data_IF_911047265065
#
_entry.id   IF_911047265065
#
_cell.length_a   1.000
_cell.length_b   1.000
_cell.length_c   1.000
_cell.angle_alpha   90.00
_cell.angle_beta   90.00
_cell.angle_gamma   90.00
#
_symmetry.space_group_name_H-M   'P 1'
#
loop_
_entity.id
_entity.type
_entity.pdbx_description
1 polymer ?
#
# COMPACT_ATOMS: atom_id res chain seq x y z
N UNK A 1 -7.47 -28.99 -75.13
CA UNK A 1 -7.17 -28.11 -74.20
C UNK A 1 -7.63 -27.12 -73.77
N UNK A 2 -9.09 -26.94 -73.72
CA UNK A 2 -9.44 -25.39 -73.32
C UNK A 2 -10.09 -25.59 -72.11
N UNK A 3 -10.91 -26.80 -71.79
CA UNK A 3 -10.98 -26.58 -70.32
C UNK A 3 -10.26 -26.64 -68.96
N UNK A 4 -9.05 -27.07 -69.45
CA UNK A 4 -7.97 -26.55 -68.40
C UNK A 4 -7.57 -25.07 -67.71
N UNK A 5 -7.74 -24.15 -68.52
CA UNK A 5 -7.66 -22.49 -68.72
C UNK A 5 -8.41 -22.07 -68.10
N UNK A 6 -10.22 -22.54 -68.46
CA UNK A 6 -11.28 -22.56 -67.66
C UNK A 6 -11.22 -22.38 -66.02
N UNK A 7 -11.02 -23.81 -65.63
CA UNK A 7 -11.02 -23.94 -64.49
C UNK A 7 -10.01 -23.42 -63.57
N UNK A 8 -8.85 -23.18 -64.30
CA UNK A 8 -7.80 -22.25 -63.17
C UNK A 8 -8.08 -20.66 -63.84
N UNK A 9 -9.04 -20.20 -64.13
CA UNK A 9 -8.99 -18.59 -64.12
C UNK A 9 -10.54 -18.72 -63.49
N UNK A 10 -11.17 -19.81 -63.08
CA UNK A 10 -11.98 -19.83 -62.20
C UNK A 10 -11.46 -20.00 -60.52
N UNK A 11 -10.73 -21.07 -60.52
CA UNK A 11 -10.16 -20.96 -59.12
C UNK A 11 -9.15 -19.62 -58.85
N UNK A 12 -8.89 -18.88 -59.49
CA UNK A 12 -8.45 -17.80 -59.48
C UNK A 12 -9.15 -16.67 -58.96
N UNK A 13 -10.72 -16.43 -59.60
CA UNK A 13 -11.30 -15.80 -59.05
C UNK A 13 -11.89 -16.06 -58.35
N UNK A 14 -12.07 -17.45 -57.26
CA UNK A 14 -12.36 -17.36 -56.16
C UNK A 14 -11.64 -17.14 -54.91
N UNK A 15 -10.02 -17.43 -55.59
CA UNK A 15 -9.01 -17.10 -54.13
C UNK A 15 -9.04 -15.38 -54.09
N UNK A 16 -9.00 -14.67 -55.07
CA UNK A 16 -9.20 -13.57 -54.92
C UNK A 16 -10.51 -12.56 -54.31
N UNK A 17 -11.61 -13.25 -54.69
CA UNK A 17 -12.23 -13.34 -53.65
C UNK A 17 -12.73 -13.42 -52.70
N UNK A 18 -12.47 -14.92 -52.12
CA UNK A 18 -11.87 -15.33 -50.90
C UNK A 18 -10.74 -14.10 -50.34
N UNK A 19 -9.61 -13.89 -50.49
CA UNK A 19 -8.92 -13.01 -49.86
C UNK A 19 -9.29 -11.30 -49.92
N UNK A 20 -10.03 -11.15 -50.33
CA UNK A 20 -10.77 -9.93 -50.51
C UNK A 20 -12.02 -9.81 -49.48
N UNK A 21 -12.60 -10.65 -49.59
CA UNK A 21 -13.52 -10.94 -48.52
C UNK A 21 -12.72 -11.04 -46.71
N UNK A 22 -11.53 -11.52 -46.78
CA UNK A 22 -10.93 -11.68 -45.68
C UNK A 22 -9.88 -10.28 -45.72
N UNK A 23 -9.67 -9.74 -45.91
CA UNK A 23 -8.96 -8.29 -46.26
C UNK A 23 -10.33 -7.25 -45.74
N UNK A 24 -11.56 -7.51 -46.30
CA UNK A 24 -12.49 -6.40 -45.84
C UNK A 24 -13.54 -6.67 -44.63
N UNK A 25 -13.07 -8.36 -43.99
CA UNK A 25 -13.41 -8.60 -42.69
C UNK A 25 -12.22 -8.10 -41.58
N UNK A 26 -10.79 -8.37 -42.13
CA UNK A 26 -10.16 -7.33 -40.92
C UNK A 26 -10.32 -5.99 -40.79
N UNK A 27 -10.32 -5.47 -41.81
CA UNK A 27 -10.35 -3.49 -41.93
C UNK A 27 -11.87 -3.08 -41.12
N UNK A 28 -12.92 -4.09 -41.42
CA UNK A 28 -14.23 -3.89 -40.62
C UNK A 28 -13.50 -4.30 -38.55
N UNK A 29 -13.00 -5.65 -38.61
CA UNK A 29 -12.50 -5.85 -36.95
C UNK A 29 -11.78 -4.24 -36.83
N UNK A 30 -10.44 -3.89 -37.22
CA UNK A 30 -10.03 -2.89 -37.09
C UNK A 30 -10.90 -1.81 -36.84
N UNK A 31 -11.18 -1.13 -37.70
CA UNK A 31 -12.03 -0.05 -37.54
C UNK A 31 -12.88 -0.49 -36.09
N UNK A 32 -13.63 -1.63 -36.41
CA UNK A 32 -14.41 -1.69 -34.87
C UNK A 32 -13.70 -1.25 -33.54
N UNK A 33 -12.83 -1.90 -33.75
CA UNK A 33 -11.43 -1.74 -32.30
C UNK A 33 -10.90 -0.68 -32.22
N UNK A 34 -11.13 0.56 -33.37
CA UNK A 34 -10.40 1.86 -33.23
C UNK A 34 -11.33 2.50 -33.20
N UNK A 35 -13.02 2.40 -33.41
CA UNK A 35 -13.67 3.48 -32.75
C UNK A 35 -14.29 2.99 -30.99
N UNK A 36 -14.25 1.88 -30.46
CA UNK A 36 -14.18 1.24 -29.38
C UNK A 36 -13.39 1.87 -28.37
N UNK A 37 -12.07 1.55 -28.75
CA UNK A 37 -10.74 2.57 -28.01
C UNK A 37 -10.68 3.54 -27.74
N UNK A 38 -10.94 3.77 -26.31
CA UNK A 38 -10.87 5.58 -26.25
C UNK A 38 -9.50 5.19 -25.40
N UNK A 39 -8.38 6.12 -25.91
CA UNK A 39 -7.13 6.61 -25.90
C UNK A 39 -7.16 6.96 -24.91
N UNK A 40 -7.36 6.90 -23.38
CA UNK A 40 -6.79 7.79 -22.33
C UNK A 40 -5.39 8.12 -22.56
N UNK A 41 -5.08 9.13 -22.81
CA UNK A 41 -3.88 9.87 -22.94
C UNK A 41 -3.55 10.05 -21.33
N UNK A 42 -2.76 9.00 -20.39
CA UNK A 42 -2.33 9.35 -19.52
C UNK A 42 -0.64 10.49 -19.12
N UNK A 43 -1.10 11.88 -19.38
CA UNK A 43 0.25 12.42 -19.21
C UNK A 43 0.58 12.00 -17.70
N UNK A 44 2.15 12.47 -17.58
CA UNK A 44 3.11 11.96 -16.82
C UNK A 44 2.67 12.52 -15.30
N UNK A 45 1.79 13.24 -15.79
CA UNK A 45 1.53 14.42 -14.05
C UNK A 45 -0.15 13.53 -13.71
N UNK A 46 -0.43 12.46 -13.30
CA UNK A 46 -1.52 11.62 -12.74
C UNK A 46 -2.46 12.89 -13.03
N UNK A 47 -3.15 12.60 -14.25
CA UNK A 47 -4.90 13.58 -14.25
C UNK A 47 -5.61 12.50 -13.20
N UNK A 48 -5.61 12.90 -11.96
CA UNK A 48 -6.85 12.58 -11.39
C UNK A 48 -8.23 12.96 -11.95
N UNK A 49 -8.55 11.54 -11.96
CA UNK A 49 -10.10 11.65 -12.21
C UNK A 49 -10.85 12.93 -11.45
N UNK A 50 -11.51 13.91 -11.97
CA UNK A 50 -12.07 15.01 -11.40
C UNK A 50 -13.22 14.39 -10.12
N UNK A 51 -12.31 14.66 -8.81
CA UNK A 51 -13.13 14.42 -7.83
C UNK A 51 -11.86 13.71 -6.68
N UNK A 52 -11.19 13.02 -6.99
CA UNK A 52 -10.17 12.12 -5.62
C UNK A 52 -8.61 12.82 -5.22
N UNK A 53 -8.40 14.12 -4.82
CA UNK A 53 -7.39 14.55 -4.57
C UNK A 53 -6.48 13.59 -3.37
N UNK A 54 -5.57 12.38 -3.30
CA UNK A 54 -5.04 11.32 -2.38
C UNK A 54 -4.90 12.31 -1.25
N UNK A 55 -3.44 13.60 -1.46
CA UNK A 55 -2.76 14.23 -0.53
C UNK A 55 -3.74 15.15 0.09
N UNK A 56 -4.70 15.61 -0.79
CA UNK A 56 -5.78 16.82 0.13
C UNK A 56 -6.42 15.84 1.34
N UNK A 57 -6.80 14.72 0.39
CA UNK A 57 -7.67 13.99 1.41
C UNK A 57 -6.84 13.47 2.70
N UNK A 58 -5.49 12.82 2.85
CA UNK A 58 -4.87 12.52 3.80
C UNK A 58 -4.56 13.72 4.71
N UNK A 59 -3.97 14.81 4.08
CA UNK A 59 -3.62 16.10 5.11
C UNK A 59 -4.73 15.96 6.03
N UNK A 60 -6.56 15.96 6.00
CA UNK A 60 -7.66 16.38 6.93
C UNK A 60 -7.65 15.13 7.54
N UNK A 61 -7.56 13.57 6.80
CA UNK A 61 -7.89 12.62 7.80
C UNK A 61 -6.44 11.97 8.78
N UNK A 62 -5.45 12.42 8.42
CA UNK A 62 -4.23 11.95 9.24
C UNK A 62 -4.40 12.67 10.34
N UNK A 63 -4.66 13.55 11.18
CA UNK A 63 -5.16 13.77 12.15
C UNK A 63 -5.80 12.83 13.52
N UNK A 64 -6.64 12.27 12.83
CA UNK A 64 -7.70 11.55 13.39
C UNK A 64 -7.43 10.14 13.28
N UNK A 65 -6.40 9.51 11.84
CA UNK A 65 -5.85 8.32 12.18
C UNK A 65 -4.96 8.35 13.40
N UNK A 66 -3.79 9.46 13.32
CA UNK A 66 -2.85 9.96 14.37
C UNK A 66 -3.77 9.54 15.60
N UNK A 67 -4.67 10.84 16.34
CA UNK A 67 -5.37 10.37 17.57
C UNK A 67 -6.26 9.10 17.57
N UNK A 68 -6.43 8.51 16.99
CA UNK A 68 -7.09 7.28 17.15
C UNK A 68 -5.82 5.55 17.34
N UNK A 69 -4.87 5.68 16.26
CA UNK A 69 -3.83 5.27 17.44
C UNK A 69 -2.94 5.48 18.49
N UNK A 70 -3.24 6.87 18.74
CA UNK A 70 -2.55 6.63 20.35
C UNK A 70 -3.29 7.04 21.09
N UNK A 71 -5.09 7.00 20.99
CA UNK A 71 -5.76 6.08 21.59
C UNK A 71 -5.58 4.86 22.12
N UNK A 72 -5.31 4.25 21.49
CA UNK A 72 -5.36 2.61 21.55
C UNK A 72 -4.65 2.02 21.53
N UNK A 73 -3.21 2.71 21.72
CA UNK A 73 -1.91 1.98 21.66
C UNK A 73 -1.61 1.64 22.72
N UNK A 74 -1.15 0.26 22.88
CA UNK A 74 -0.96 -0.58 23.84
C UNK A 74 0.38 -0.70 24.30
N UNK A 75 0.60 -1.10 25.70
CA UNK A 75 2.49 -1.21 26.21
C UNK A 75 3.05 -1.85 25.15
N UNK A 76 3.93 -1.83 24.64
CA UNK A 76 4.83 -2.70 24.47
C UNK A 76 5.33 -4.75 25.05
N UNK A 77 5.51 -4.11 26.55
CA UNK A 77 5.67 -5.18 27.34
C UNK A 77 4.18 -5.91 27.20
N UNK A 78 3.00 -5.10 27.76
CA UNK A 78 1.90 -6.10 27.66
C UNK A 78 1.29 -6.49 26.47
N UNK A 79 1.63 -6.21 25.40
CA UNK A 79 1.62 -6.60 24.04
C UNK A 79 1.98 -7.75 23.92
N UNK A 80 3.35 -8.24 24.09
CA UNK A 80 4.30 -9.18 24.01
C UNK A 80 3.53 -9.89 24.75
N UNK A 81 3.64 -9.98 25.96
CA UNK A 81 3.13 -10.64 26.99
C UNK A 81 1.95 -11.28 26.20
N UNK A 82 0.98 -10.59 26.35
CA UNK A 82 -0.13 -11.14 25.88
C UNK A 82 -0.35 -12.18 24.06
N UNK A 83 0.53 -11.63 23.21
CA UNK A 83 0.85 -12.09 21.89
C UNK A 83 1.79 -13.45 22.26
N UNK A 84 2.57 -13.70 23.30
CA UNK A 84 3.03 -15.10 23.37
C UNK A 84 1.50 -16.04 24.49
N UNK A 85 1.10 -15.85 25.07
CA UNK A 85 -0.01 -16.53 25.86
C UNK A 85 -1.00 -16.72 25.10
N UNK A 86 -1.81 -16.19 24.33
CA UNK A 86 -2.58 -16.43 22.92
C UNK A 86 -2.75 -15.29 22.09
N UNK A 87 -2.04 -15.14 20.80
CA UNK A 87 -1.83 -15.11 19.70
C UNK A 87 -3.11 -14.52 19.05
N UNK A 88 -4.40 -15.27 19.11
CA UNK A 88 -5.42 -14.97 18.60
C UNK A 88 -6.49 -14.16 19.54
N UNK A 89 -6.07 -14.72 20.62
CA UNK A 89 -6.99 -13.46 21.23
C UNK A 89 -6.08 -12.37 21.84
N UNK A 90 -5.45 -12.03 21.40
CA UNK A 90 -4.50 -10.78 21.20
C UNK A 90 -4.83 -9.88 20.30
N UNK A 91 -4.80 -10.49 19.05
CA UNK A 91 -5.09 -10.05 17.78
C UNK A 91 -6.26 -9.29 17.96
N UNK A 92 -7.62 -10.21 18.31
CA UNK A 92 -8.66 -9.75 18.49
C UNK A 92 -9.35 -8.92 19.31
N UNK A 93 -8.23 -8.55 20.69
CA UNK A 93 -8.11 -7.97 21.92
C UNK A 93 -7.56 -6.32 21.20
N UNK A 94 -6.78 -6.25 20.68
CA UNK A 94 -6.23 -5.46 20.17
C UNK A 94 -6.08 -4.83 19.07
N UNK A 95 -6.05 -5.79 18.02
CA UNK A 95 -5.69 -5.57 16.76
C UNK A 95 -7.44 -4.86 15.45
N UNK A 96 -7.10 -4.54 14.97
CA UNK A 96 -8.18 -3.85 13.81
C UNK A 96 -7.76 -4.83 12.25
N UNK A 97 -9.02 -4.73 11.74
CA UNK A 97 -8.68 -6.11 10.54
C UNK A 97 -8.65 -7.34 10.62
N UNK A 98 -9.20 -7.87 9.37
CA UNK A 98 -9.16 -9.48 10.06
C UNK A 98 -8.72 -9.96 8.31
N UNK A 99 -7.47 -10.87 8.32
CA UNK A 99 -6.99 -11.91 8.60
C UNK A 99 -5.96 -11.87 9.63
N UNK A 100 -5.34 -10.30 9.45
CA UNK A 100 -3.84 -9.68 9.27
C UNK A 100 -4.33 -8.41 10.29
N UNK A 101 -4.83 -8.27 11.20
CA UNK A 101 -4.84 -7.32 12.14
C UNK A 101 -3.80 -5.96 12.06
N UNK A 102 -4.16 -4.99 12.14
CA UNK A 102 -2.95 -4.07 12.14
C UNK A 102 -3.15 -3.50 14.15
N UNK A 103 -2.12 -3.37 14.61
CA UNK A 103 -2.27 -3.20 16.36
C UNK A 103 -1.51 -1.77 16.14
N UNK A 104 -2.38 -1.05 17.23
CA UNK A 104 -1.08 0.16 17.69
C UNK A 104 -0.77 -0.32 19.24
N UNK A 105 0.63 0.33 18.61
CA UNK A 105 1.46 0.17 20.21
C UNK A 105 2.07 1.46 20.69
N UNK A 106 2.86 1.42 21.57
CA UNK A 106 3.30 2.36 22.30
C UNK A 106 4.71 1.87 23.04
N UNK A 107 5.53 2.36 23.01
CA UNK A 107 6.92 1.79 23.36
C UNK A 107 8.22 2.93 23.65
N UNK A 108 9.25 2.70 24.39
CA UNK A 108 10.48 3.58 24.71
C UNK A 108 11.45 2.47 24.58
N UNK A 109 12.77 2.91 23.47
CA UNK A 109 13.64 2.45 23.51
C UNK A 109 14.63 2.58 22.62
N UNK A 110 16.27 2.14 22.82
CA UNK A 110 17.26 2.75 22.19
C UNK A 110 17.18 2.21 20.65
N UNK A 111 17.71 3.01 19.78
CA UNK A 111 17.93 2.78 18.51
C UNK A 111 18.93 2.40 18.51
N UNK A 112 19.06 1.30 17.43
CA UNK A 112 19.99 0.76 16.74
C UNK A 112 20.66 0.92 15.58
N UNK A 113 21.87 0.91 15.30
CA UNK A 113 22.10 0.69 14.01
C UNK A 113 20.89 0.39 12.77
N UNK A 114 20.64 0.93 11.91
CA UNK A 114 20.17 0.13 10.78
C UNK A 114 20.01 0.82 9.42
N UNK A 115 19.73 0.33 8.47
CA UNK A 115 19.82 0.73 7.39
C UNK A 115 18.42 0.96 6.28
N UNK A 116 18.58 1.84 5.25
CA UNK A 116 17.51 2.31 4.48
C UNK A 116 16.52 2.67 5.18
N UNK A 117 16.62 3.55 6.30
CA UNK A 117 15.80 4.04 7.15
C UNK A 117 14.86 2.63 7.97
N UNK A 118 15.57 1.60 7.94
CA UNK A 118 14.47 0.44 9.26
C UNK A 118 15.39 0.58 10.10
N UNK A 119 15.67 1.00 11.44
CA UNK A 119 16.18 0.88 12.61
C UNK A 119 15.65 -0.36 13.79
N UNK A 120 16.28 -1.03 14.22
CA UNK A 120 16.23 -1.88 15.05
C UNK A 120 16.25 -1.18 16.72
N UNK A 121 15.03 -1.17 17.47
CA UNK A 121 14.91 -0.50 18.81
C UNK A 121 15.09 -2.11 19.50
N UNK A 122 16.13 -1.60 20.71
CA UNK A 122 15.89 -2.32 21.53
C UNK A 122 14.84 -1.63 22.68
N UNK A 123 14.00 -2.51 23.01
CA UNK A 123 12.90 -2.49 23.74
C UNK A 123 13.24 -3.02 25.26
N UNK A 124 13.20 -2.28 26.16
CA UNK A 124 13.19 -3.14 27.76
C UNK A 124 11.84 -3.79 28.26
N UNK A 125 11.97 -4.83 28.94
CA UNK A 125 10.84 -5.48 29.26
C UNK A 125 10.19 -6.46 28.06
N UNK A 126 10.50 -6.49 26.95
CA UNK A 126 10.12 -7.40 26.05
C UNK A 126 11.11 -8.85 25.76
N UNK A 127 10.08 -9.99 25.18
CA UNK A 127 11.65 -11.13 24.98
C UNK A 127 12.83 -10.40 24.05
N UNK A 128 13.55 -11.20 24.29
CA UNK A 128 15.22 -10.90 23.78
C UNK A 128 14.80 -11.07 22.32
N UNK A 129 13.87 -12.41 22.07
CA UNK A 129 13.69 -12.88 20.88
C UNK A 129 12.53 -12.26 19.80
N UNK A 130 11.82 -10.79 20.25
CA UNK A 130 11.07 -10.09 19.71
C UNK A 130 11.97 -9.35 18.96
N UNK A 131 11.64 -8.85 17.47
CA UNK A 131 12.41 -7.96 16.96
C UNK A 131 11.33 -6.68 16.72
N UNK A 132 11.94 -5.69 17.42
CA UNK A 132 10.87 -4.54 17.03
C UNK A 132 11.99 -3.78 16.23
N UNK A 133 11.34 -3.06 14.75
CA UNK A 133 12.10 -2.17 14.21
C UNK A 133 11.05 -1.49 13.59
N UNK A 134 11.82 -0.02 13.82
CA UNK A 134 11.19 1.59 13.46
C UNK A 134 10.89 1.69 11.86
N UNK A 135 10.27 2.27 11.08
CA UNK A 135 10.59 2.63 10.02
C UNK A 135 10.25 4.07 9.66
N UNK A 136 11.47 4.60 9.53
CA UNK A 136 11.68 6.10 9.23
C UNK A 136 11.64 6.76 7.77
N UNK A 137 11.09 5.75 6.66
CA UNK A 137 11.87 6.42 5.29
C UNK A 137 13.57 6.19 4.66
N UNK A 138 13.33 6.82 3.63
CA UNK A 138 12.57 7.38 2.83
C UNK A 138 11.89 6.57 2.15
N UNK A 139 11.63 5.62 1.82
CA UNK A 139 10.30 4.73 1.39
C UNK A 139 10.01 4.17 2.64
N UNK A 140 8.54 4.20 2.67
CA UNK A 140 7.53 4.01 3.81
C UNK A 140 6.39 2.70 2.50
N UNK A 141 6.57 1.78 3.56
CA UNK A 141 6.13 0.56 2.88
C UNK A 141 4.19 0.41 3.63
N UNK A 142 3.34 -0.11 3.03
CA UNK A 142 2.60 -0.64 3.41
C UNK A 142 1.01 0.33 4.13
N UNK A 143 -0.03 0.07 4.35
CA UNK A 143 -1.54 0.66 4.16
C UNK A 143 -1.68 0.67 5.97
N UNK A 144 -0.61 0.22 6.76
CA UNK A 144 -1.17 -0.15 8.46
C UNK A 144 -1.80 1.06 8.55
N UNK A 145 -1.43 2.31 8.42
CA UNK A 145 -1.94 4.07 8.96
C UNK A 145 -3.81 3.43 8.15
N UNK A 146 -3.70 3.79 7.07
CA UNK A 146 -4.89 3.73 6.84
C UNK A 146 -5.93 2.60 7.63
N UNK A 147 -5.49 1.04 7.61
CA UNK A 147 -6.08 -0.20 8.11
C UNK A 147 -6.31 0.23 9.49
N UNK A 148 -5.11 0.63 10.29
CA UNK A 148 -5.49 1.03 11.67
C UNK A 148 -6.27 1.65 12.22
N UNK A 149 -7.10 2.90 11.21
CA UNK A 149 -8.42 3.09 12.06
C UNK A 149 -9.32 2.34 12.17
N UNK A 150 -9.53 1.52 11.33
CA UNK A 150 -11.00 0.39 11.31
C UNK A 150 -12.25 1.42 10.70
N UNK A 151 -11.77 2.25 10.13
CA UNK A 151 -12.94 3.48 9.96
C UNK A 151 -13.11 4.01 8.39
N UNK A 152 -11.78 3.67 8.26
CA UNK A 152 -11.80 3.99 6.81
C UNK A 152 -11.64 2.85 5.65
N UNK A 153 -13.04 2.82 4.83
CA UNK A 153 -13.20 1.48 4.51
C UNK A 153 -12.88 1.77 2.41
N UNK A 154 -12.76 0.41 2.19
CA UNK A 154 -13.24 0.52 0.55
C UNK A 154 -14.26 1.06 0.07
N UNK A 155 -15.73 0.94 0.76
CA UNK A 155 -16.39 1.46 0.23
C UNK A 155 -17.13 3.20 0.33
N UNK A 156 -15.55 3.71 0.90
CA UNK A 156 -15.34 5.14 1.01
C UNK A 156 -14.87 5.89 -0.63
N UNK A 157 -14.52 4.80 -0.97
CA UNK A 157 -14.00 5.01 -2.59
C UNK A 157 -14.05 4.27 -3.69
N UNK A 158 -13.77 5.69 -4.77
CA UNK A 158 -14.98 5.12 -6.10
C UNK A 158 -14.17 3.78 -6.66
N UNK A 159 -12.91 3.53 -6.14
CA UNK A 159 -12.24 2.51 -6.98
C UNK A 159 -11.03 1.87 -5.89
N UNK A 160 -10.75 0.86 -6.60
CA UNK A 160 -9.38 0.32 -6.05
C UNK A 160 -8.04 0.81 -5.74
N UNK A 161 -7.88 1.96 -7.02
CA UNK A 161 -6.96 2.75 -7.07
C UNK A 161 -6.77 4.33 -6.29
N UNK A 162 -7.95 4.46 -6.07
CA UNK A 162 -7.84 5.68 -4.96
C UNK A 162 -7.77 5.21 -3.33
N UNK A 163 -8.57 3.93 -3.24
CA UNK A 163 -8.42 3.38 -1.51
C UNK A 163 -6.80 2.98 -2.04
N UNK A 164 -5.90 2.22 -2.89
CA UNK A 164 -4.45 2.10 -2.63
C UNK A 164 -3.57 3.58 -2.42
N UNK A 165 -4.02 4.85 -3.05
CA UNK A 165 -3.26 6.02 -3.11
C UNK A 165 -3.97 6.89 -1.84
N UNK A 166 -4.82 6.54 -1.23
CA UNK A 166 -5.29 6.81 0.28
C UNK A 166 -4.49 6.81 1.13
N UNK A 167 -4.18 5.02 1.54
CA UNK A 167 -2.88 4.32 1.78
C UNK A 167 -1.66 5.19 1.62
N UNK A 168 -0.97 5.51 0.70
CA UNK A 168 0.28 5.97 0.42
C UNK A 168 0.23 7.10 0.83
N UNK A 169 -0.92 8.14 0.16
CA UNK A 169 -0.91 9.48 0.97
C UNK A 169 -0.97 9.84 2.36
N UNK A 170 -1.67 8.81 2.88
CA UNK A 170 -1.40 8.49 4.79
C UNK A 170 -0.02 8.66 5.44
N UNK A 171 0.86 7.81 4.91
CA UNK A 171 2.38 7.86 4.47
C UNK A 171 2.59 8.85 4.39
N UNK A 172 3.00 9.75 2.96
CA UNK A 172 3.61 10.39 3.20
C UNK A 172 3.05 11.88 3.41
N UNK A 173 1.71 12.11 4.09
CA UNK A 173 0.85 12.71 5.15
C UNK A 173 1.71 12.76 7.07
N UNK A 174 1.85 11.44 6.82
CA UNK A 174 2.70 10.86 8.33
C UNK A 174 4.10 11.48 7.84
N UNK A 175 5.09 11.16 6.82
CA UNK A 175 6.51 11.61 6.99
C UNK A 175 6.76 13.07 7.15
N UNK A 176 6.04 14.15 6.58
CA UNK A 176 5.98 15.03 6.42
C UNK A 176 5.67 15.66 7.94
N UNK A 177 5.12 15.27 8.78
CA UNK A 177 4.26 15.80 9.87
C UNK A 177 5.23 15.37 11.32
N UNK A 178 5.50 14.26 11.16
CA UNK A 178 6.00 13.65 12.00
C UNK A 178 7.87 13.14 11.42
N UNK A 179 8.58 12.60 10.51
CA UNK A 179 9.26 11.79 10.36
C UNK A 179 10.28 13.34 9.24
N UNK A 180 9.98 13.89 8.92
CA UNK A 180 10.97 15.10 8.77
C UNK A 180 11.35 15.87 9.56
N UNK A 181 11.26 15.86 10.34
CA UNK A 181 11.43 16.60 12.07
C UNK A 181 12.97 15.97 12.63
N UNK A 182 12.87 14.37 11.89
CA UNK A 182 14.13 13.67 12.91
C UNK A 182 15.47 13.65 12.27
N UNK A 183 16.26 14.09 12.37
CA UNK A 183 17.71 13.83 11.81
C UNK A 183 17.88 11.67 12.21
N UNK A 184 17.67 11.38 11.07
CA UNK A 184 17.93 10.08 11.28
C UNK A 184 19.57 9.91 11.22
N UNK A 185 20.33 10.78 10.61
CA UNK A 185 21.87 9.98 11.42
C UNK A 185 22.08 10.25 12.32
N UNK A 186 21.16 11.20 13.78
CA UNK A 186 22.21 10.84 14.76
C UNK A 186 21.03 10.12 15.72
N UNK A 187 19.81 9.22 14.93
CA UNK A 187 19.26 8.46 16.05
C UNK A 187 19.58 7.12 16.41
N UNK A 188 20.91 6.30 15.65
CA UNK A 188 21.85 5.33 16.43
C UNK A 188 22.28 6.00 17.83
N UNK A 189 21.96 4.66 18.92
CA UNK A 189 22.06 5.32 20.66
C UNK A 189 21.32 6.15 20.84
N UNK A 190 20.37 6.73 20.62
CA UNK A 190 19.28 7.61 20.99
C UNK A 190 18.35 6.68 21.34
N UNK A 191 17.11 7.00 22.51
CA UNK A 191 16.42 7.14 23.34
C UNK A 191 15.09 7.17 22.40
N UNK A 192 14.01 6.90 21.96
CA UNK A 192 13.06 7.50 21.25
C UNK A 192 11.78 6.87 22.13
N UNK A 193 10.87 7.40 22.44
CA UNK A 193 9.20 7.41 22.23
C UNK A 193 8.95 7.41 21.03
N UNK A 194 7.75 5.66 20.65
CA UNK A 194 7.21 5.52 19.44
C UNK A 194 5.92 5.24 19.89
N UNK A 195 5.05 6.13 19.39
CA UNK A 195 3.38 5.87 19.20
C UNK A 195 2.91 5.37 17.64
N UNK A 196 2.67 3.72 16.88
CA UNK A 196 2.67 3.73 15.90
C UNK A 196 1.86 2.35 16.07
N UNK A 197 2.02 1.85 14.93
CA UNK A 197 1.16 0.53 14.51
C UNK A 197 1.86 -0.13 13.62
N UNK A 198 1.34 -1.72 13.48
CA UNK A 198 2.21 -2.82 12.76
C UNK A 198 1.46 -3.66 12.37
N UNK A 199 1.56 -4.66 11.59
CA UNK A 199 0.84 -5.80 10.82
C UNK A 199 1.11 -6.65 11.32
N UNK A 200 0.34 -7.57 12.20
CA UNK A 200 0.76 -8.88 12.96
C UNK A 200 0.81 -10.01 11.47
N UNK A 201 1.67 -9.83 11.20
CA UNK A 201 2.53 -10.64 10.37
C UNK A 201 3.46 -12.00 11.17
N UNK A 202 3.86 -11.59 12.16
CA UNK A 202 4.60 -12.97 12.96
C UNK A 202 4.73 -11.75 14.29
N UNK A 203 4.25 -12.49 14.88
CA UNK A 203 4.34 -12.03 16.90
C UNK A 203 5.52 -11.70 16.96
N UNK A 204 6.75 -12.55 16.34
CA UNK A 204 8.34 -12.35 17.41
C UNK A 204 9.10 -10.77 16.29
N UNK A 205 8.32 -10.12 15.51
CA UNK A 205 8.57 -9.53 14.60
C UNK A 205 8.36 -8.12 13.98
N UNK A 206 7.87 -7.06 14.81
CA UNK A 206 7.14 -5.91 14.46
C UNK A 206 7.91 -5.10 13.44
N UNK A 207 7.57 -4.47 12.78
CA UNK A 207 7.78 -3.67 11.58
C UNK A 207 6.72 -2.18 12.32
N UNK A 208 7.48 -0.96 12.92
CA UNK A 208 6.51 0.03 13.34
C UNK A 208 6.14 1.15 12.52
N UNK A 209 5.01 1.36 11.80
CA UNK A 209 4.82 2.65 11.38
C UNK A 209 4.23 3.56 12.14
N UNK A 210 5.55 4.78 12.20
CA UNK A 210 4.84 5.33 14.01
C UNK A 210 3.42 6.47 12.82
N UNK A 211 3.16 7.13 14.53
CA UNK A 211 2.30 8.51 14.28
C UNK A 211 3.00 9.76 14.87
N UNK A 212 3.65 9.18 16.22
CA UNK A 212 4.95 9.56 16.90
C UNK A 212 6.17 9.28 17.33
N UNK A 213 7.07 9.83 17.00
CA UNK A 213 8.20 10.01 17.34
C UNK A 213 8.97 10.79 18.41
N UNK A 214 9.45 10.56 19.52
CA UNK A 214 10.01 11.50 20.72
C UNK A 214 11.49 11.19 20.58
N UNK A 215 12.80 11.84 20.54
CA UNK A 215 13.90 11.89 21.11
C UNK A 215 14.05 12.19 22.52
N UNK A 216 14.71 11.59 23.36
CA UNK A 216 15.12 11.83 24.40
C UNK A 216 16.54 12.03 24.84
#
# INVERSE_FOLDING_TARGET
MSDVSVLAHQLDRQRRRRLLLTAVLSCAVIAGIALDTHVVRTDAAGQTQQGFSPDSWAEQHFPEVKQSVERRAVAAQTLAAALQANQQAAAAQYGVGSPLPVIPVRLEGVVQPGEKGIFPLQVAGVPESLKVRLQTGPALSGTDLRDASGTIQFGDFTNQIEYQNAGAALNRAMKKSVLEKLDRNALPGKTVEVIGVFRLLNASNWLITPVSVEVK
#
